data_IF_752794636951
#
_entry.id   IF_752794636951
#
_cell.length_a   1.000
_cell.length_b   1.000
_cell.length_c   1.000
_cell.angle_alpha   90.00
_cell.angle_beta   90.00
_cell.angle_gamma   90.00
#
_symmetry.space_group_name_H-M   'P 1'
#
loop_
_entity.id
_entity.type
_entity.pdbx_description
1 polymer ?
#
# COMPACT_ATOMS: atom_id res chain seq x y z
N UNK A 1 22.91 -26.60 29.22
CA UNK A 1 21.59 -26.11 29.75
C UNK A 1 20.54 -25.08 29.99
N UNK A 2 19.05 -25.34 29.71
CA UNK A 2 18.40 -24.67 28.60
C UNK A 2 17.99 -23.31 29.40
N UNK A 3 17.33 -22.05 27.77
CA UNK A 3 16.86 -20.88 28.61
C UNK A 3 15.59 -20.93 28.77
N UNK A 4 14.79 -20.93 30.11
CA UNK A 4 13.34 -20.42 30.43
C UNK A 4 12.51 -19.38 29.83
N UNK A 5 11.46 -19.86 29.27
CA UNK A 5 10.60 -19.27 28.58
C UNK A 5 9.16 -19.72 29.77
N UNK A 6 8.65 -18.05 30.48
CA UNK A 6 7.12 -18.11 30.76
C UNK A 6 6.49 -17.95 29.94
N UNK A 7 5.60 -18.31 30.41
CA UNK A 7 4.10 -18.16 30.02
C UNK A 7 3.28 -16.83 29.97
N UNK A 8 2.41 -16.72 28.82
CA UNK A 8 1.69 -15.70 29.23
C UNK A 8 0.72 -16.14 28.35
N UNK A 9 -0.89 -16.12 28.84
CA UNK A 9 -2.08 -16.82 28.19
C UNK A 9 -2.92 -15.74 27.38
N UNK A 10 -3.36 -16.33 26.38
CA UNK A 10 -4.37 -16.10 25.41
C UNK A 10 -5.79 -16.50 25.91
N UNK A 11 -6.59 -15.93 25.94
CA UNK A 11 -8.13 -15.89 26.12
C UNK A 11 -9.20 -15.71 24.84
N UNK A 12 -9.54 -16.78 24.18
CA UNK A 12 -10.79 -16.17 23.39
C UNK A 12 -11.66 -16.65 23.92
N UNK A 13 -12.42 -14.92 23.89
CA UNK A 13 -14.07 -14.66 23.71
C UNK A 13 -14.94 -15.68 22.98
N UNK A 14 -15.83 -16.61 23.72
CA UNK A 14 -16.45 -17.70 23.07
C UNK A 14 -17.87 -15.97 22.29
N UNK A 15 -17.78 -16.77 20.68
CA UNK A 15 -19.33 -16.36 20.42
C UNK A 15 -20.27 -17.41 20.03
N UNK A 16 -21.14 -17.54 21.03
CA UNK A 16 -22.17 -18.53 20.65
C UNK A 16 -23.35 -18.49 19.92
N UNK A 17 -23.53 -19.16 18.88
CA UNK A 17 -24.67 -19.14 17.97
C UNK A 17 -25.37 -20.89 18.27
N UNK A 18 -26.26 -20.63 18.25
CA UNK A 18 -27.61 -21.77 18.62
C UNK A 18 -27.80 -22.51 17.07
N UNK A 19 -27.84 -23.55 16.95
CA UNK A 19 -28.61 -24.51 15.76
C UNK A 19 -28.82 -25.76 16.01
N UNK A 20 -30.07 -25.63 16.81
CA UNK A 20 -31.16 -26.82 16.33
C UNK A 20 -30.89 -28.34 16.23
N UNK A 21 -31.56 -29.32 16.89
CA UNK A 21 -31.05 -31.06 16.48
C UNK A 21 -31.81 -31.46 15.38
N UNK A 22 -31.80 -32.73 14.77
CA UNK A 22 -32.77 -33.76 15.02
C UNK A 22 -32.22 -35.20 15.33
N UNK A 23 -33.59 -35.69 16.16
CA UNK A 23 -34.15 -36.85 15.78
C UNK A 23 -32.79 -38.43 15.82
N UNK A 24 -32.90 -39.60 16.70
CA UNK A 24 -33.49 -40.38 17.67
C UNK A 24 -33.67 -41.12 16.59
N UNK A 25 -33.20 -42.46 16.46
CA UNK A 25 -33.35 -43.74 16.42
C UNK A 25 -33.00 -44.69 17.12
N UNK A 26 -33.70 -45.14 17.77
CA UNK A 26 -34.05 -46.08 18.61
C UNK A 26 -34.06 -47.52 17.88
N UNK A 27 -33.09 -48.86 18.52
CA UNK A 27 -32.46 -49.68 18.10
C UNK A 27 -33.26 -50.20 19.38
N UNK A 28 -34.21 -51.20 19.22
CA UNK A 28 -34.71 -52.66 20.23
C UNK A 28 -34.59 -53.64 19.30
N UNK A 29 -34.06 -54.54 19.48
CA UNK A 29 -34.28 -56.14 19.78
C UNK A 29 -33.41 -56.71 20.48
N UNK A 30 -33.76 -57.53 21.55
CA UNK A 30 -33.76 -58.93 22.72
C UNK A 30 -32.90 -59.97 22.49
N UNK A 31 -32.02 -60.26 22.32
CA UNK A 31 -32.06 -62.10 22.77
C UNK A 31 -31.57 -62.84 22.20
N UNK A 32 -30.73 -63.88 22.33
CA UNK A 32 -30.46 -64.36 23.63
C UNK A 32 -29.85 -66.17 23.11
N UNK A 33 -28.63 -66.31 23.95
CA UNK A 33 -28.43 -68.00 24.28
C UNK A 33 -27.59 -68.28 22.79
N UNK A 34 -26.70 -69.35 23.62
CA UNK A 34 -25.78 -69.59 24.67
C UNK A 34 -25.03 -70.67 23.86
N UNK A 35 -23.68 -71.06 24.76
CA UNK A 35 -22.38 -71.73 24.36
C UNK A 35 -22.17 -73.12 23.42
N UNK A 36 -21.54 -73.21 22.50
CA UNK A 36 -20.42 -74.45 22.57
C UNK A 36 -19.53 -74.23 21.89
N UNK A 37 -18.30 -74.38 21.87
CA UNK A 37 -17.12 -75.21 21.70
C UNK A 37 -16.20 -75.04 20.43
N UNK A 38 -15.11 -75.01 20.61
CA UNK A 38 -13.81 -75.25 20.02
C UNK A 38 -13.88 -74.36 18.23
N UNK A 39 -12.76 -74.03 18.29
CA UNK A 39 -10.94 -74.45 18.10
C UNK A 39 -9.78 -73.13 18.17
N UNK A 40 -8.88 -73.60 18.25
CA UNK A 40 -7.33 -72.69 18.62
C UNK A 40 -7.11 -72.40 16.43
N UNK A 41 -6.57 -71.21 16.91
CA UNK A 41 -5.68 -71.15 16.60
C UNK A 41 -4.46 -69.73 16.90
N UNK A 42 -3.73 -69.45 17.69
CA UNK A 42 -2.46 -68.79 18.00
C UNK A 42 -2.49 -67.62 16.60
N UNK A 43 -2.50 -66.81 16.51
CA UNK A 43 -1.41 -65.96 15.37
C UNK A 43 -0.51 -64.63 16.01
N UNK A 44 0.12 -64.46 17.00
CA UNK A 44 1.23 -63.31 16.82
C UNK A 44 1.11 -62.71 15.84
N UNK A 45 0.72 -61.31 15.56
CA UNK A 45 2.07 -59.99 15.31
C UNK A 45 1.94 -58.70 15.33
N UNK A 46 2.03 -58.05 16.14
CA UNK A 46 2.13 -56.56 16.36
C UNK A 46 2.28 -55.88 14.75
N UNK A 47 1.59 -55.43 13.54
CA UNK A 47 2.29 -54.89 12.72
C UNK A 47 1.38 -53.21 13.27
N UNK A 48 2.84 -52.25 13.81
CA UNK A 48 2.71 -50.73 13.88
C UNK A 48 2.44 -50.72 12.24
N UNK A 49 1.16 -50.04 12.21
CA UNK A 49 1.04 -48.90 11.42
C UNK A 49 1.69 -47.08 11.35
N UNK A 50 2.68 -47.06 10.80
CA UNK A 50 3.52 -45.43 11.34
C UNK A 50 1.93 -44.55 10.55
N UNK A 51 2.09 -43.80 11.28
CA UNK A 51 1.85 -41.99 11.20
C UNK A 51 0.55 -41.62 10.68
N UNK A 52 -0.73 -41.56 11.44
CA UNK A 52 -1.57 -40.72 11.74
C UNK A 52 -1.00 -39.21 10.88
N UNK A 53 -0.42 -38.82 9.90
CA UNK A 53 -0.64 -37.37 9.81
C UNK A 53 -1.76 -36.72 10.02
N UNK A 54 -1.97 -36.04 10.66
CA UNK A 54 -2.63 -35.00 11.26
C UNK A 54 -3.28 -34.01 10.29
N UNK A 55 -3.99 -33.97 9.55
CA UNK A 55 -4.38 -32.56 8.58
C UNK A 55 -4.76 -31.67 9.41
N UNK A 56 -3.75 -31.44 10.57
CA UNK A 56 -3.78 -30.08 11.51
C UNK A 56 -3.40 -28.58 10.69
N UNK A 57 -4.13 -27.63 10.45
CA UNK A 57 -3.71 -26.33 9.77
C UNK A 57 -3.27 -26.36 8.49
N UNK A 58 -3.56 -26.63 7.82
CA UNK A 58 -3.22 -25.19 6.61
C UNK A 58 -5.11 -24.02 6.98
N UNK A 59 -3.89 -23.31 6.67
CA UNK A 59 -4.62 -21.80 7.11
C UNK A 59 -5.57 -21.80 6.02
N UNK A 60 -6.81 -21.91 6.38
CA UNK A 60 -8.04 -21.40 5.34
C UNK A 60 -7.71 -20.19 4.50
N UNK A 61 -6.78 -19.51 3.42
CA UNK A 61 -6.83 -18.89 2.67
C UNK A 61 -8.37 -18.07 2.32
N UNK A 62 -8.51 -17.11 2.96
CA UNK A 62 -9.77 -16.40 2.54
C UNK A 62 -9.54 -16.04 0.98
N UNK A 63 -10.76 -16.83 0.10
CA UNK A 63 -10.14 -16.37 -1.12
C UNK A 63 -11.41 -15.54 -1.40
N UNK A 64 -10.70 -14.36 -1.98
CA UNK A 64 -11.87 -13.18 -2.75
C UNK A 64 -12.49 -13.52 -4.20
N UNK A 65 -13.57 -13.52 -4.16
CA UNK A 65 -14.15 -14.14 -5.13
C UNK A 65 -13.88 -12.34 -6.34
N UNK A 66 -13.47 -11.80 -6.61
CA UNK A 66 -12.85 -10.34 -7.20
C UNK A 66 -12.62 -10.91 -8.47
N UNK A 67 -13.03 -10.31 -9.47
CA UNK A 67 -13.25 -10.87 -10.81
C UNK A 67 -11.44 -9.76 -11.18
N UNK A 68 -10.73 -8.93 -10.30
CA UNK A 68 -9.43 -8.45 -10.37
C UNK A 68 -8.40 -9.75 -10.77
N UNK A 69 -7.75 -9.52 -12.27
CA UNK A 69 -6.64 -10.23 -12.56
C UNK A 69 -5.45 -10.08 -12.22
N UNK A 70 -4.30 -10.39 -11.72
CA UNK A 70 -3.23 -10.39 -11.30
C UNK A 70 -2.65 -9.50 -12.25
N UNK A 71 -1.76 -8.69 -12.35
CA UNK A 71 -0.79 -7.98 -12.85
C UNK A 71 0.30 -8.92 -13.69
N UNK A 72 0.11 -9.46 -14.72
CA UNK A 72 1.16 -10.53 -15.22
C UNK A 72 2.39 -10.01 -15.87
N UNK A 73 3.26 -10.84 -16.22
CA UNK A 73 4.52 -9.90 -17.32
C UNK A 73 4.38 -9.74 -18.24
N UNK A 74 3.17 -10.07 -19.04
CA UNK A 74 3.11 -9.14 -20.63
C UNK A 74 2.39 -7.77 -19.91
N UNK A 75 1.97 -7.57 -19.30
CA UNK A 75 1.42 -5.96 -18.62
C UNK A 75 2.64 -5.07 -18.34
N UNK A 76 4.32 -5.70 -18.17
CA UNK A 76 5.21 -4.84 -17.85
C UNK A 76 5.87 -5.20 -19.52
N UNK A 77 6.02 -6.06 -20.06
CA UNK A 77 6.24 -5.93 -21.31
C UNK A 77 5.20 -5.21 -22.41
N UNK A 78 4.15 -5.13 -22.08
CA UNK A 78 3.41 -3.67 -22.97
C UNK A 78 3.97 -2.03 -22.64
N UNK A 79 4.41 -2.08 -21.19
CA UNK A 79 4.89 -0.81 -20.68
C UNK A 79 5.99 -0.66 -21.04
N UNK A 80 7.00 -1.43 -21.00
CA UNK A 80 8.69 -1.24 -22.38
C UNK A 80 8.12 -1.00 -23.48
N UNK A 81 7.16 -2.14 -24.05
CA UNK A 81 6.47 -1.77 -25.69
C UNK A 81 6.24 -0.09 -26.15
N UNK A 82 5.57 -0.03 -25.39
CA UNK A 82 4.84 1.37 -25.05
C UNK A 82 5.68 2.52 -25.10
N UNK A 83 6.39 2.44 -24.04
CA UNK A 83 8.20 3.38 -23.62
C UNK A 83 9.11 3.41 -25.11
N UNK A 84 8.99 2.42 -25.90
CA UNK A 84 10.16 2.32 -26.93
C UNK A 84 9.38 3.50 -27.98
N UNK A 85 8.12 2.76 -28.35
CA UNK A 85 7.46 3.46 -29.25
C UNK A 85 7.22 5.24 -28.88
N UNK A 86 7.28 6.01 -27.99
CA UNK A 86 6.87 7.27 -27.31
C UNK A 86 8.72 7.68 -27.69
N UNK A 87 9.47 6.90 -26.67
CA UNK A 87 10.84 7.95 -27.30
C UNK A 87 10.93 8.08 -29.17
N UNK A 88 10.31 7.27 -30.00
CA UNK A 88 10.63 7.50 -31.39
C UNK A 88 9.58 8.54 -31.72
N UNK A 89 8.61 8.73 -30.87
CA UNK A 89 7.30 10.02 -30.97
C UNK A 89 7.78 10.96 -30.56
N UNK A 90 8.52 11.10 -29.57
CA UNK A 90 8.85 12.85 -28.49
C UNK A 90 10.33 12.85 -28.73
N UNK A 91 10.54 13.86 -28.89
CA UNK A 91 12.10 14.93 -28.86
C UNK A 91 12.78 14.65 -27.69
N UNK A 92 12.15 14.82 -26.39
CA UNK A 92 12.64 15.17 -25.28
C UNK A 92 11.92 13.95 -24.27
N UNK A 93 12.69 13.94 -23.38
CA UNK A 93 13.01 13.31 -22.34
C UNK A 93 12.86 13.71 -21.01
N UNK A 94 12.42 13.22 -19.82
CA UNK A 94 12.65 13.64 -18.41
C UNK A 94 12.42 13.00 -17.06
N UNK A 95 13.47 12.71 -16.42
CA UNK A 95 13.07 12.17 -15.17
C UNK A 95 13.17 12.59 -14.02
N UNK A 96 11.89 12.48 -13.18
CA UNK A 96 11.32 13.33 -12.32
C UNK A 96 11.21 12.80 -11.06
N UNK A 97 11.28 13.37 -9.73
CA UNK A 97 10.85 13.12 -8.40
C UNK A 97 9.36 13.39 -8.32
N UNK A 98 8.68 12.23 -7.34
CA UNK A 98 7.75 12.91 -7.34
C UNK A 98 7.18 12.87 -5.73
N UNK A 99 6.54 13.49 -4.71
CA UNK A 99 6.42 13.38 -3.50
C UNK A 99 4.88 13.24 -3.19
N UNK A 100 4.93 12.69 -2.22
CA UNK A 100 2.74 12.19 -1.63
C UNK A 100 1.79 12.38 -2.85
N UNK A 101 2.57 11.66 -4.39
CA UNK A 101 1.66 11.46 -5.01
C UNK A 101 0.28 10.67 -4.91
N UNK A 102 -0.83 11.47 -5.36
CA UNK A 102 -2.42 10.38 -5.48
C UNK A 102 -2.73 10.33 -6.96
N UNK A 103 -3.79 9.13 -7.02
CA UNK A 103 -4.14 8.70 -8.36
C UNK A 103 -5.23 9.67 -8.96
N UNK A 104 -5.48 10.87 -7.83
CA UNK A 104 -6.74 11.41 -8.17
C UNK A 104 -6.44 12.62 -9.07
N UNK A 105 -5.36 13.04 -8.25
CA UNK A 105 -4.32 14.40 -8.56
C UNK A 105 -3.39 14.12 -10.00
N UNK A 106 -3.02 12.83 -10.23
CA UNK A 106 -2.17 12.47 -11.02
C UNK A 106 -3.32 12.07 -12.29
N UNK A 107 -4.16 11.86 -12.43
CA UNK A 107 -5.28 11.37 -13.46
C UNK A 107 -5.53 12.66 -13.96
N UNK A 108 -5.62 14.11 -13.39
CA UNK A 108 -5.78 15.67 -13.91
C UNK A 108 -4.53 16.01 -14.66
N UNK A 109 -3.53 15.46 -13.77
CA UNK A 109 -2.54 16.43 -14.90
C UNK A 109 -2.15 15.67 -15.76
N UNK A 110 -2.44 14.36 -15.79
CA UNK A 110 -2.62 13.52 -17.02
C UNK A 110 -3.17 13.45 -18.14
N UNK A 111 -4.33 14.15 -17.80
CA UNK A 111 -5.73 14.42 -18.63
C UNK A 111 -5.23 16.11 -19.34
N UNK A 112 -4.66 16.53 -18.36
CA UNK A 112 -3.84 17.93 -18.82
C UNK A 112 -3.03 18.21 -19.69
N UNK A 113 -2.40 17.06 -20.23
CA UNK A 113 -1.15 17.30 -20.71
C UNK A 113 -1.17 16.15 -21.69
N UNK A 114 -2.35 15.41 -21.98
CA UNK A 114 -2.54 14.26 -22.82
C UNK A 114 -1.93 13.85 -24.03
N UNK A 115 -2.41 15.59 -24.63
CA UNK A 115 -2.15 15.75 -26.06
C UNK A 115 -0.83 16.05 -26.80
N UNK A 116 0.27 16.67 -26.00
CA UNK A 116 1.38 17.00 -26.26
C UNK A 116 2.53 15.86 -25.31
N UNK A 117 2.06 15.04 -24.54
CA UNK A 117 3.08 14.71 -23.54
C UNK A 117 2.53 12.76 -22.78
N UNK A 118 3.73 12.74 -21.98
CA UNK A 118 3.35 11.26 -22.11
C UNK A 118 3.88 10.89 -20.71
N UNK A 119 3.34 10.53 -19.35
CA UNK A 119 3.59 9.70 -18.35
C UNK A 119 3.89 8.41 -18.14
N UNK A 120 5.15 8.17 -18.18
CA UNK A 120 5.55 6.63 -17.49
C UNK A 120 6.19 6.24 -16.63
N UNK A 121 5.56 5.17 -15.57
CA UNK A 121 5.64 5.07 -14.06
C UNK A 121 5.23 3.78 -13.86
N UNK A 122 6.29 3.09 -13.43
CA UNK A 122 6.53 1.62 -13.46
C UNK A 122 7.67 1.24 -12.32
N UNK A 123 7.33 0.18 -12.29
CA UNK A 123 8.68 -0.23 -11.24
C UNK A 123 10.17 -0.42 -12.15
N UNK A 124 11.11 0.73 -11.47
CA UNK A 124 12.28 1.04 -11.59
C UNK A 124 13.13 0.71 -12.55
N UNK A 125 13.38 -1.12 -11.93
CA UNK A 125 14.31 -1.56 -12.84
C UNK A 125 13.82 -1.88 -14.30
N UNK A 126 12.44 -2.31 -14.66
CA UNK A 126 11.33 -2.17 -16.42
C UNK A 126 11.68 -1.05 -16.68
N UNK A 127 11.70 0.30 -16.31
CA UNK A 127 11.97 1.33 -16.53
C UNK A 127 13.56 1.47 -17.19
N UNK A 128 14.38 1.08 -16.60
CA UNK A 128 15.96 1.14 -16.93
C UNK A 128 16.26 0.23 -17.85
N UNK A 129 15.54 -1.17 -17.86
CA UNK A 129 15.56 -2.23 -19.13
C UNK A 129 14.99 -1.38 -20.16
N UNK A 130 14.28 -0.49 -20.31
CA UNK A 130 13.31 -0.22 -21.46
C UNK A 130 13.82 1.42 -22.23
N UNK A 131 15.00 2.24 -21.21
CA UNK A 131 16.00 2.98 -21.75
C UNK A 131 17.02 2.64 -21.98
N UNK A 132 17.45 0.86 -21.61
CA UNK A 132 18.92 0.70 -21.52
C UNK A 132 19.75 0.61 -20.64
N UNK A 133 20.34 -0.44 -19.70
CA UNK A 133 21.01 0.07 -18.77
C UNK A 133 22.76 -0.30 -19.16
N UNK A 134 23.12 -0.52 -20.00
CA UNK A 134 24.63 -0.09 -20.84
C UNK A 134 24.55 0.44 -22.02
N UNK A 135 25.55 1.03 -22.42
CA UNK A 135 25.71 1.31 -23.75
C UNK A 135 25.52 0.74 -24.88
N UNK A 136 25.68 -0.24 -24.73
CA UNK A 136 25.23 -1.75 -25.75
C UNK A 136 23.96 -1.86 -25.98
N UNK A 137 22.56 -1.17 -25.28
CA UNK A 137 21.61 -1.81 -24.94
C UNK A 137 20.79 -0.42 -24.47
N UNK A 138 21.35 0.73 -25.10
CA UNK A 138 20.82 1.71 -25.19
C UNK A 138 19.83 2.14 -26.48
N UNK A 139 18.83 2.71 -26.60
CA UNK A 139 17.86 2.57 -27.63
C UNK A 139 18.02 4.26 -28.42
N UNK A 140 18.78 5.05 -27.58
CA UNK A 140 19.28 5.97 -28.68
C UNK A 140 20.74 6.93 -26.95
N UNK A 141 21.22 7.28 -27.89
CA UNK A 141 22.72 7.52 -27.08
C UNK A 141 22.69 8.62 -25.97
N UNK A 142 23.20 8.22 -25.00
CA UNK A 142 23.00 8.68 -23.76
C UNK A 142 22.09 8.67 -23.18
N UNK A 143 21.11 7.49 -23.38
CA UNK A 143 20.09 7.24 -22.29
C UNK A 143 20.68 6.71 -21.32
N UNK A 144 21.85 5.78 -21.13
CA UNK A 144 22.13 4.99 -20.27
C UNK A 144 22.08 6.35 -18.62
N UNK A 145 22.71 7.18 -19.29
CA UNK A 145 22.98 8.53 -18.24
C UNK A 145 21.60 8.40 -17.19
N UNK A 146 20.48 8.84 -18.34
CA UNK A 146 18.65 8.89 -17.17
C UNK A 146 18.57 7.48 -16.66
N UNK A 147 19.06 6.17 -17.31
CA UNK A 147 18.36 5.04 -16.29
C UNK A 147 19.04 4.59 -15.08
N UNK A 148 20.24 5.10 -14.93
CA UNK A 148 20.97 5.22 -13.72
C UNK A 148 20.21 6.23 -12.72
N UNK A 149 19.57 7.08 -13.40
CA UNK A 149 19.04 8.10 -12.01
C UNK A 149 17.34 7.80 -11.88
N UNK A 150 17.30 6.40 -12.22
CA UNK A 150 16.10 6.02 -12.08
C UNK A 150 15.94 5.18 -10.41
N UNK A 151 15.85 5.74 -9.71
CA UNK A 151 15.66 5.01 -8.56
C UNK A 151 14.81 5.92 -7.14
N UNK A 152 14.45 5.11 -6.13
CA UNK A 152 13.11 5.67 -5.51
C UNK A 152 11.91 5.90 -6.04
N UNK A 153 11.05 7.13 -5.56
CA UNK A 153 9.79 7.30 -6.41
C UNK A 153 9.85 8.14 -7.82
N UNK A 154 10.42 7.90 -8.59
CA UNK A 154 10.74 8.61 -10.07
C UNK A 154 10.01 8.09 -11.03
N UNK A 155 9.74 8.78 -12.24
CA UNK A 155 9.00 8.62 -12.98
C UNK A 155 9.82 8.92 -14.12
N UNK A 156 9.65 8.99 -15.66
CA UNK A 156 9.38 9.36 -16.96
C UNK A 156 8.77 10.29 -17.44
N UNK A 157 8.50 11.41 -17.73
CA UNK A 157 8.55 12.35 -18.82
C UNK A 157 8.61 12.33 -20.12
N UNK A 158 7.68 12.02 -21.01
CA UNK A 158 8.20 12.54 -22.56
C UNK A 158 7.05 13.76 -23.13
N UNK A 159 7.72 14.43 -23.77
CA UNK A 159 7.34 15.30 -24.32
C UNK A 159 7.63 16.02 -25.51
N UNK A 160 6.95 17.08 -26.47
CA UNK A 160 7.39 17.85 -27.30
C UNK A 160 7.49 19.03 -27.16
N UNK A 161 6.89 19.36 -26.11
CA UNK A 161 6.94 21.37 -25.90
C UNK A 161 8.63 21.17 -25.11
N UNK A 162 8.43 22.84 -25.37
CA UNK A 162 10.20 23.65 -24.87
C UNK A 162 10.71 23.15 -23.60
N UNK A 163 11.86 23.14 -23.29
CA UNK A 163 12.37 23.46 -21.64
C UNK A 163 11.57 23.98 -20.61
N UNK A 164 11.55 25.25 -21.38
CA UNK A 164 11.39 26.32 -20.14
C UNK A 164 9.69 26.41 -19.93
N UNK A 165 8.67 25.87 -20.99
CA UNK A 165 7.60 25.84 -20.38
C UNK A 165 7.17 24.19 -19.48
N UNK A 166 8.57 23.67 -19.44
CA UNK A 166 7.90 22.22 -19.02
C UNK A 166 8.28 22.46 -17.24
N UNK A 167 9.50 23.25 -17.39
CA UNK A 167 10.06 23.52 -16.40
C UNK A 167 8.96 24.49 -15.50
N UNK A 168 8.52 25.66 -16.29
CA UNK A 168 7.31 26.26 -15.30
C UNK A 168 6.08 25.69 -14.68
N UNK A 169 5.76 24.04 -15.71
CA UNK A 169 4.85 23.99 -15.40
C UNK A 169 4.89 22.74 -14.47
N UNK A 170 6.00 22.19 -14.10
CA UNK A 170 6.67 21.26 -13.21
C UNK A 170 6.43 22.47 -11.78
N UNK A 171 6.80 23.20 -11.44
CA UNK A 171 6.92 24.25 -10.55
C UNK A 171 5.89 25.13 -10.01
N UNK A 172 4.71 25.17 -10.73
CA UNK A 172 3.57 25.60 -11.09
C UNK A 172 2.42 24.79 -10.44
N UNK A 173 2.86 23.71 -10.76
CA UNK A 173 1.88 22.50 -10.27
C UNK A 173 2.35 21.88 -8.86
N UNK A 174 1.22 22.23 -7.95
CA UNK A 174 1.49 21.83 -6.67
C UNK A 174 -0.21 21.32 -6.91
N UNK A 175 -0.38 19.96 -6.00
CA UNK A 175 -1.76 19.34 -5.30
C UNK A 175 -1.71 19.16 -4.14
N UNK A 176 -2.51 19.76 -3.22
CA UNK A 176 -2.23 19.27 -1.78
C UNK A 176 -3.63 17.86 -1.41
N UNK A 177 -2.86 17.37 -0.68
CA UNK A 177 -3.49 16.15 0.10
C UNK A 177 -3.41 15.87 1.35
N UNK A 178 -4.11 14.93 1.92
CA UNK A 178 -4.41 14.74 3.45
C UNK A 178 -3.20 14.04 3.33
N UNK A 179 -2.30 14.38 4.78
CA UNK A 179 -1.21 13.50 5.58
C UNK A 179 -1.55 11.84 5.49
N UNK A 180 -0.48 11.24 5.48
CA UNK A 180 -0.60 9.73 5.44
C UNK A 180 0.44 9.67 7.37
N UNK A 181 -0.08 8.33 7.94
CA UNK A 181 0.78 7.60 8.45
C UNK A 181 2.08 8.07 8.44
N UNK A 182 3.10 8.90 9.48
CA UNK A 182 4.52 8.74 9.51
C UNK A 182 5.20 9.89 8.38
N UNK A 183 4.19 10.60 7.65
CA UNK A 183 4.77 11.45 7.53
C UNK A 183 5.15 12.89 8.07
N UNK A 184 6.44 13.97 8.39
CA UNK A 184 6.16 14.64 8.99
C UNK A 184 4.90 16.02 8.88
N UNK A 185 4.66 16.39 10.00
CA UNK A 185 3.85 17.50 10.15
C UNK A 185 4.08 18.26 9.77
N UNK A 186 3.38 19.52 8.83
CA UNK A 186 3.90 20.68 7.65
C UNK A 186 3.27 21.62 8.87
N UNK A 187 2.42 21.96 9.69
CA UNK A 187 1.85 22.44 10.55
C UNK A 187 1.32 22.08 11.92
N UNK A 188 1.46 22.81 13.40
CA UNK A 188 1.14 22.29 14.61
C UNK A 188 -0.52 22.53 14.80
N UNK A 189 -1.09 21.40 14.83
CA UNK A 189 -2.75 21.47 14.61
C UNK A 189 -3.61 21.35 15.98
N UNK A 190 -3.67 22.55 16.75
CA UNK A 190 -4.72 22.72 18.17
C UNK A 190 -6.23 22.95 17.56
N UNK A 191 -7.08 21.79 18.53
CA UNK A 191 -8.63 21.99 18.48
C UNK A 191 -8.29 22.77 19.68
N UNK A 192 -9.04 24.34 20.15
CA UNK A 192 -9.85 24.52 21.40
C UNK A 192 -11.21 23.97 21.91
N UNK A 193 -10.94 24.23 23.25
CA UNK A 193 -12.32 23.68 23.84
C UNK A 193 -13.56 23.92 23.91
N UNK A 194 -14.46 23.45 23.53
CA UNK A 194 -15.66 23.97 22.73
C UNK A 194 -16.28 22.74 21.54
N UNK A 195 -17.85 23.52 21.36
CA UNK A 195 -18.77 22.68 20.30
C UNK A 195 -17.86 22.82 19.36
N UNK A 196 -17.53 21.23 18.19
CA UNK A 196 -17.05 20.80 17.59
C UNK A 196 -18.55 20.59 15.77
N UNK A 197 -19.08 21.93 15.52
CA UNK A 197 -20.55 21.51 14.89
C UNK A 197 -20.05 20.93 13.26
N UNK A 198 -18.87 21.22 12.92
CA UNK A 198 -18.39 20.35 11.94
C UNK A 198 -18.46 18.69 11.66
N UNK A 199 -18.93 18.25 13.20
CA UNK A 199 -18.79 16.95 13.22
C UNK A 199 -20.04 16.06 13.37
N UNK A 200 -20.80 15.14 12.92
CA UNK A 200 -21.94 14.87 13.08
C UNK A 200 -21.83 13.79 14.42
N UNK A 201 -23.03 13.66 15.20
CA UNK A 201 -23.09 13.36 16.76
C UNK A 201 -22.65 11.30 16.58
N UNK A 202 -23.20 11.17 14.93
CA UNK A 202 -22.40 9.22 14.94
C UNK A 202 -21.14 9.11 14.53
N UNK A 203 -20.41 10.45 14.43
CA UNK A 203 -18.60 10.19 14.64
C UNK A 203 -18.29 10.26 16.00
N UNK A 204 -19.16 10.80 16.74
CA UNK A 204 -18.50 10.61 18.14
C UNK A 204 -17.87 9.94 18.98
N UNK A 205 -18.04 8.39 18.29
CA UNK A 205 -17.55 6.76 19.23
C UNK A 205 -16.02 6.76 18.20
N UNK A 206 -16.21 7.15 17.05
CA UNK A 206 -15.24 7.22 16.00
C UNK A 206 -13.97 8.25 16.71
N UNK A 207 -14.56 9.37 16.95
CA UNK A 207 -13.74 10.56 17.52
C UNK A 207 -13.03 10.22 18.62
N UNK A 208 -13.85 9.72 19.59
CA UNK A 208 -13.42 8.82 21.18
C UNK A 208 -12.86 7.89 20.91
N UNK A 209 -12.65 6.79 19.94
CA UNK A 209 -11.57 6.05 19.50
C UNK A 209 -10.56 6.53 18.86
N UNK A 210 -10.17 7.73 18.30
CA UNK A 210 -8.94 8.55 17.86
C UNK A 210 -8.11 8.96 18.59
N UNK A 211 -8.91 9.07 19.96
CA UNK A 211 -8.35 9.64 21.40
C UNK A 211 -8.77 11.05 21.75
N UNK A 212 -9.57 11.54 21.08
CA UNK A 212 -10.17 12.93 21.22
C UNK A 212 -10.93 12.78 22.25
N UNK A 213 -10.87 13.48 23.73
CA UNK A 213 -11.55 13.95 24.81
C UNK A 213 -13.03 15.08 24.43
N UNK A 214 -13.86 14.12 23.71
CA UNK A 214 -15.29 14.44 23.18
C UNK A 214 -16.26 13.89 23.77
N UNK A 215 -17.72 15.01 23.97
CA UNK A 215 -18.56 14.57 24.59
C UNK A 215 -20.00 14.90 23.95
N UNK A 216 -21.02 14.48 24.27
CA UNK A 216 -21.84 14.98 23.07
C UNK A 216 -23.04 15.41 24.11
N UNK A 217 -23.33 17.01 23.79
CA UNK A 217 -24.58 17.58 24.58
C UNK A 217 -25.27 17.58 24.21
N UNK A 218 -26.99 17.32 23.98
CA UNK A 218 -27.79 17.93 23.47
C UNK A 218 -27.82 17.82 21.97
N UNK A 219 -27.15 16.91 21.37
CA UNK A 219 -26.33 16.35 20.09
C UNK A 219 -25.73 17.00 19.38
N UNK A 220 -24.65 17.90 20.16
CA UNK A 220 -23.51 18.61 19.41
C UNK A 220 -22.53 17.67 20.02
N UNK A 221 -21.39 17.77 19.53
CA UNK A 221 -20.01 16.95 19.58
C UNK A 221 -19.52 18.33 20.49
N UNK A 222 -19.26 18.07 21.26
CA UNK A 222 -18.30 19.25 22.11
C UNK A 222 -17.30 18.58 22.63
N UNK A 223 -15.74 19.09 22.71
CA UNK A 223 -14.48 18.93 22.57
C UNK A 223 -14.20 19.27 24.48
N UNK A 224 -13.89 18.39 25.55
CA UNK A 224 -14.16 19.00 27.04
C UNK A 224 -12.83 20.02 27.85
N UNK A 225 -11.84 19.57 26.64
CA UNK A 225 -10.29 20.37 26.56
C UNK A 225 -9.51 20.48 25.94
N UNK A 226 -8.87 21.06 25.34
CA UNK A 226 -7.73 21.17 24.33
C UNK A 226 -6.83 20.01 23.94
N UNK A 227 -7.27 20.19 22.74
CA UNK A 227 -6.57 18.76 22.17
C UNK A 227 -6.07 18.83 21.01
N UNK A 228 -4.55 18.76 21.17
CA UNK A 228 -3.41 19.28 20.10
C UNK A 228 -2.97 17.71 19.33
N UNK A 229 -3.50 17.91 18.27
CA UNK A 229 -3.90 16.80 17.01
C UNK A 229 -2.29 16.17 16.61
N UNK A 230 -1.25 17.21 16.20
CA UNK A 230 -0.13 17.16 15.69
C UNK A 230 0.15 18.42 15.87
N UNK A 231 1.94 18.37 15.77
CA UNK A 231 2.85 19.29 16.41
C UNK A 231 3.96 19.29 14.72
N UNK A 232 4.18 20.43 14.07
CA UNK A 232 5.22 20.66 13.81
C UNK A 232 6.46 19.96 13.51
N UNK A 233 6.85 19.18 12.04
CA UNK A 233 8.17 18.39 12.16
C UNK A 233 7.88 16.86 12.74
N UNK A 234 6.55 16.31 13.51
CA UNK A 234 6.49 15.28 14.12
C UNK A 234 6.03 14.06 13.43
N UNK A 235 6.15 12.87 12.73
CA UNK A 235 5.82 11.80 12.58
C UNK A 235 4.14 11.73 13.01
N UNK A 236 3.12 11.71 11.89
CA UNK A 236 1.62 12.21 12.36
C UNK A 236 1.15 10.77 12.63
N UNK A 237 0.90 10.52 13.59
CA UNK A 237 0.20 9.33 14.17
C UNK A 237 -0.86 8.76 12.99
N UNK A 238 -1.80 7.73 13.29
CA UNK A 238 -2.41 6.81 12.22
C UNK A 238 -3.88 7.39 12.98
N UNK A 239 -3.83 7.94 14.05
CA UNK A 239 -5.27 8.57 14.81
C UNK A 239 -4.96 9.72 14.26
N UNK A 240 -4.32 10.98 14.52
CA UNK A 240 -4.23 12.21 14.24
C UNK A 240 -4.60 12.06 12.78
N UNK A 241 -3.85 11.05 11.93
CA UNK A 241 -4.19 11.53 10.36
C UNK A 241 -5.78 11.01 9.66
N UNK A 242 -6.47 10.36 10.61
CA UNK A 242 -7.73 10.56 10.58
C UNK A 242 -8.06 11.66 10.90
N UNK A 243 -8.09 12.48 12.18
CA UNK A 243 -8.58 13.35 12.65
C UNK A 243 -8.72 14.81 11.41
N UNK A 244 -7.21 14.94 11.25
CA UNK A 244 -6.57 16.03 10.00
C UNK A 244 -7.67 15.70 8.88
N UNK A 245 -7.65 14.07 8.48
CA UNK A 245 -8.92 14.01 7.43
C UNK A 245 -10.49 14.54 7.28
N UNK A 246 -10.66 14.25 8.59
CA UNK A 246 -12.51 15.12 9.01
C UNK A 246 -12.39 16.53 8.96
N UNK A 247 -11.22 16.87 9.34
CA UNK A 247 -10.95 18.44 9.66
C UNK A 247 -10.74 19.14 8.47
N UNK A 248 -10.08 18.65 7.48
CA UNK A 248 -10.30 18.79 5.81
C UNK A 248 -9.19 19.63 5.52
N UNK A 249 -7.98 18.99 6.75
CA UNK A 249 -6.63 19.95 6.77
C UNK A 249 -5.90 19.14 5.91
N UNK A 250 -5.09 19.94 5.16
CA UNK A 250 -4.46 19.04 3.58
C UNK A 250 -2.91 19.46 4.27
N UNK A 251 -2.13 18.61 4.91
CA UNK A 251 -0.60 18.89 4.52
C UNK A 251 0.87 18.32 4.26
N UNK A 252 -0.19 17.84 3.40
CA UNK A 252 0.81 16.53 2.02
C UNK A 252 0.90 17.51 0.91
N UNK A 253 1.40 17.81 0.33
CA UNK A 253 1.74 18.42 -0.85
C UNK A 253 2.61 17.57 -1.93
N UNK A 254 1.81 17.24 -3.03
CA UNK A 254 2.15 17.14 -3.97
C UNK A 254 3.01 17.80 -4.91
N UNK A 255 4.31 17.63 -4.88
CA UNK A 255 5.19 18.09 -6.11
C UNK A 255 5.68 17.29 -7.13
N UNK A 256 6.27 17.85 -8.41
CA UNK A 256 6.84 16.82 -9.85
C UNK A 256 8.08 17.98 -9.72
N UNK A 257 9.57 17.16 -9.42
CA UNK A 257 10.96 18.09 -9.37
C UNK A 257 11.35 17.33 -10.77
N UNK A 258 11.87 18.09 -11.64
CA UNK A 258 12.50 17.42 -12.57
C UNK A 258 13.87 17.26 -12.46
N UNK A 259 14.28 15.53 -12.78
CA UNK A 259 15.68 15.39 -11.94
C UNK A 259 16.86 15.81 -13.30
N UNK A 260 16.40 15.40 -14.17
CA UNK A 260 17.51 14.78 -15.66
C UNK A 260 16.34 15.62 -17.07
N UNK A 261 17.19 15.97 -17.96
CA UNK A 261 16.76 16.09 -19.36
C UNK A 261 17.55 15.74 -20.46
N UNK A 262 17.01 15.05 -21.31
CA UNK A 262 17.40 14.71 -22.55
C UNK A 262 16.52 14.86 -23.57
N UNK A 263 17.29 14.85 -24.98
CA UNK A 263 17.31 15.28 -25.95
C UNK A 263 18.18 15.27 -27.04
N UNK A 264 17.30 14.53 -28.03
CA UNK A 264 18.40 13.83 -29.03
C UNK A 264 19.78 14.04 -28.89
N UNK A 265 20.22 12.88 -28.13
CA UNK A 265 21.33 12.58 -27.95
C UNK A 265 22.50 13.31 -26.28
N UNK A 266 21.84 14.65 -26.76
CA UNK A 266 22.61 15.82 -25.29
C UNK A 266 21.53 15.19 -23.99
N UNK A 267 22.13 15.11 -23.00
CA UNK A 267 22.06 14.75 -21.59
C UNK A 267 22.63 15.90 -20.58
N UNK A 268 21.44 16.20 -20.07
CA UNK A 268 22.06 17.35 -18.71
C UNK A 268 21.13 17.09 -17.59
N UNK A 269 21.76 17.45 -16.52
CA UNK A 269 21.17 17.17 -15.04
C UNK A 269 20.96 18.53 -14.55
N UNK A 270 19.49 18.61 -14.44
CA UNK A 270 18.65 20.10 -13.89
C UNK A 270 19.07 20.24 -12.04
N UNK A 271 19.08 18.97 -11.61
CA UNK A 271 18.84 19.09 -10.13
C UNK A 271 19.89 17.28 -9.43
N UNK A 272 21.18 18.33 -9.74
CA UNK A 272 21.85 17.12 -8.66
C UNK A 272 21.86 17.21 -7.24
N UNK A 273 20.52 17.95 -6.35
CA UNK A 273 21.01 16.79 -4.99
C UNK A 273 19.53 16.09 -5.35
N UNK A 274 18.58 16.28 -5.90
CA UNK A 274 17.71 15.34 -5.85
C UNK A 274 17.97 13.67 -6.75
N UNK A 275 18.96 14.23 -7.73
CA UNK A 275 19.80 13.28 -8.57
C UNK A 275 20.76 12.07 -7.41
N UNK A 276 21.36 12.77 -6.28
CA UNK A 276 21.98 12.15 -5.12
C UNK A 276 21.34 11.30 -4.16
N UNK A 277 20.11 12.04 -3.77
CA UNK A 277 18.66 11.47 -2.65
C UNK A 277 18.00 9.90 -3.42
N UNK A 278 18.39 9.57 -4.56
CA UNK A 278 17.41 8.29 -4.64
C UNK A 278 18.53 6.85 -4.10
N UNK A 279 19.83 6.91 -4.01
CA UNK A 279 20.65 6.18 -3.89
C UNK A 279 20.52 6.06 -2.10
N UNK A 280 20.25 7.08 -1.66
CA UNK A 280 19.89 7.21 -0.06
C UNK A 280 18.68 5.99 0.75
N UNK A 281 17.50 5.82 -0.45
CA UNK A 281 16.39 5.53 0.30
C UNK A 281 15.83 4.18 0.24
N UNK A 282 17.47 3.02 -0.75
CA UNK A 282 17.53 1.63 0.00
C UNK A 282 17.79 1.18 0.62
N UNK A 283 17.66 1.40 1.99
CA UNK A 283 18.13 1.10 3.49
C UNK A 283 17.57 1.21 4.58
N UNK A 284 15.96 1.61 4.48
CA UNK A 284 15.48 1.63 5.62
C UNK A 284 13.64 1.05 5.44
#
# INVERSE_FOLDING_TARGET
MPKSKRNRLASPFNFCISATKPVLFDFVFQGVWNLSMLLRIEFEDEETFPNQLSLSEYPCGIVTLSKTQKKTKEHKETLVSTLRKALDEYQSLYVFSYENMRNSLFKELRDKLKTSSRFFMGGNKVLQIALGKTNADEVKDNLHKASELIEGDRGLYLTNLPKDEVLKFFGEFEGHDFARTGSPATETVELPEGPLEQFTHDMEPFLRKQGMPVRLNRGVVELVANYTVCTEGDPISPEASRILRLLGIQMATFTLTPICYWSNGEFEILDEEEAANGAKSANT
#
